data_IF_175023759148
#
_entry.id   IF_175023759148
#
_cell.length_a   1.000
_cell.length_b   1.000
_cell.length_c   1.000
_cell.angle_alpha   90.00
_cell.angle_beta   90.00
_cell.angle_gamma   90.00
#
_symmetry.space_group_name_H-M   'P 1'
#
loop_
_entity.id
_entity.type
_entity.pdbx_description
1 polymer ?
#
# COMPACT_ATOMS: atom_id res chain seq x y z
N UNK A 1 11.85 -7.75 6.91
CA UNK A 1 11.10 -7.87 5.58
C UNK A 1 12.20 -8.13 4.25
N UNK A 2 12.85 -7.65 3.82
CA UNK A 2 13.81 -7.62 2.77
C UNK A 2 15.19 -8.27 3.67
N UNK A 3 15.06 -9.23 4.61
CA UNK A 3 16.36 -9.34 5.11
C UNK A 3 17.41 -9.33 5.55
N UNK A 4 17.34 -7.88 6.18
CA UNK A 4 18.40 -6.78 6.97
C UNK A 4 18.28 -7.40 8.25
N UNK A 5 19.22 -6.93 9.13
CA UNK A 5 19.78 -7.89 10.41
C UNK A 5 18.74 -7.19 11.43
N UNK A 6 18.11 -5.84 11.13
CA UNK A 6 16.90 -5.73 11.63
C UNK A 6 15.62 -5.68 11.66
N UNK A 7 15.24 -6.71 12.76
CA UNK A 7 13.56 -6.91 12.95
C UNK A 7 12.53 -5.76 13.16
N UNK A 8 11.79 -5.54 12.52
CA UNK A 8 10.42 -4.48 12.75
C UNK A 8 9.51 -5.38 13.99
N UNK A 9 9.82 -4.69 14.79
CA UNK A 9 8.98 -4.96 16.40
C UNK A 9 7.84 -3.91 16.92
N UNK A 10 7.19 -3.39 15.85
CA UNK A 10 6.24 -2.47 15.83
C UNK A 10 4.97 -2.88 15.94
N UNK A 11 3.88 -2.03 15.60
CA UNK A 11 2.48 -2.48 15.82
C UNK A 11 2.40 -3.79 14.57
N UNK A 12 1.42 -4.17 14.84
CA UNK A 12 1.03 -5.05 13.44
C UNK A 12 0.16 -4.47 12.36
N UNK A 13 0.62 -4.63 10.96
CA UNK A 13 0.42 -3.92 9.64
C UNK A 13 -1.01 -3.34 10.18
N UNK A 14 -2.46 -4.20 10.30
CA UNK A 14 -3.78 -3.66 11.12
C UNK A 14 -3.81 -2.52 11.50
N UNK A 15 -3.08 -3.01 12.90
CA UNK A 15 -3.60 -1.84 13.95
C UNK A 15 -2.40 -0.58 13.80
N UNK A 16 -1.91 -0.37 12.50
CA UNK A 16 -1.15 0.52 12.14
C UNK A 16 -2.06 1.77 10.99
N UNK A 17 -2.47 0.89 10.25
CA UNK A 17 -3.25 1.43 9.10
C UNK A 17 -4.92 1.22 9.44
N UNK A 18 -5.45 0.61 10.23
CA UNK A 18 -7.33 0.29 9.98
C UNK A 18 -7.51 1.73 10.19
N UNK A 19 -7.48 2.69 11.04
CA UNK A 19 -7.79 3.88 11.23
C UNK A 19 -8.13 5.18 9.73
N UNK A 20 -6.76 4.84 8.75
CA UNK A 20 -7.01 5.47 7.35
C UNK A 20 -7.98 4.86 6.46
N UNK A 21 -8.46 3.64 6.61
CA UNK A 21 -9.83 3.11 5.61
C UNK A 21 -9.19 2.82 4.58
N UNK A 22 -7.60 2.35 4.06
CA UNK A 22 -7.10 2.91 2.62
C UNK A 22 -8.19 1.95 2.04
N UNK A 23 -8.27 2.58 0.57
CA UNK A 23 -9.37 1.65 -0.60
C UNK A 23 -8.14 1.05 -1.12
N UNK A 24 -9.07 -0.27 -2.24
CA UNK A 24 -8.33 -1.37 -3.38
C UNK A 24 -7.62 0.12 -4.41
N UNK A 25 -8.42 1.27 -4.50
CA UNK A 25 -8.08 2.47 -5.51
C UNK A 25 -7.09 3.42 -5.37
N UNK A 26 -6.76 4.01 -3.85
CA UNK A 26 -5.33 4.06 -2.77
C UNK A 26 -4.47 3.21 -3.04
N UNK A 27 -4.76 1.67 -2.50
CA UNK A 27 -3.65 0.80 -2.81
C UNK A 27 -3.17 0.90 -3.89
N UNK A 28 -4.13 0.45 -4.97
CA UNK A 28 -3.03 0.77 -6.54
C UNK A 28 -2.13 1.74 -6.99
N UNK A 29 -2.86 3.04 -6.47
CA UNK A 29 -2.17 4.27 -6.37
C UNK A 29 -0.65 4.33 -5.81
N UNK A 30 -0.32 4.12 -4.45
CA UNK A 30 0.23 3.67 -4.04
C UNK A 30 1.89 2.95 -4.56
N UNK A 31 0.96 1.82 -5.27
CA UNK A 31 2.03 0.56 -6.05
C UNK A 31 2.47 1.40 -6.92
N UNK A 32 1.70 1.84 -7.77
CA UNK A 32 2.02 2.70 -9.12
C UNK A 32 3.70 3.90 -8.23
N UNK A 33 3.27 4.96 -7.40
CA UNK A 33 4.08 5.59 -7.08
C UNK A 33 5.39 4.55 -6.47
N UNK A 34 4.89 3.48 -6.29
CA UNK A 34 6.32 2.46 -5.36
C UNK A 34 7.18 2.41 -6.70
N UNK A 35 6.30 1.90 -7.40
CA UNK A 35 7.28 1.38 -9.00
C UNK A 35 8.15 2.42 -9.25
N UNK A 36 7.41 3.72 -9.57
CA UNK A 36 7.82 4.72 -10.07
C UNK A 36 9.03 5.19 -9.31
N UNK A 37 9.36 4.99 -7.78
CA UNK A 37 10.41 5.59 -7.15
C UNK A 37 11.30 4.40 -7.46
N UNK A 38 11.53 2.92 -7.59
CA UNK A 38 12.19 1.52 -7.57
C UNK A 38 12.65 2.39 -9.36
N UNK A 39 11.84 2.54 -10.03
CA UNK A 39 12.66 2.62 -11.46
C UNK A 39 13.47 4.77 -11.15
N UNK A 40 12.82 5.32 -10.42
CA UNK A 40 13.57 6.41 -10.30
C UNK A 40 15.46 6.01 -10.02
N UNK A 41 15.06 5.26 -8.79
CA UNK A 41 16.55 5.10 -8.40
C UNK A 41 17.48 3.77 -9.19
N UNK A 42 16.80 2.85 -10.12
CA UNK A 42 17.35 1.87 -11.04
C UNK A 42 17.80 0.87 -10.15
N UNK A 43 16.86 0.47 -9.66
CA UNK A 43 16.04 -0.76 -8.73
C UNK A 43 16.30 -1.96 -9.52
N UNK A 44 17.38 -3.07 -9.52
CA UNK A 44 17.74 -4.15 -10.54
C UNK A 44 15.83 -4.89 -10.56
N UNK A 45 15.68 -5.40 -11.33
CA UNK A 45 14.35 -6.08 -12.07
C UNK A 45 13.80 -7.38 -10.86
N UNK A 46 14.92 -8.11 -10.33
CA UNK A 46 14.60 -9.20 -9.70
C UNK A 46 14.39 -8.53 -8.04
N UNK A 47 14.98 -7.50 -7.55
CA UNK A 47 14.66 -6.80 -5.79
C UNK A 47 13.37 -6.16 -6.07
N UNK A 48 13.43 -5.44 -7.55
CA UNK A 48 11.70 -5.13 -7.78
C UNK A 48 10.96 -6.12 -7.57
N UNK A 49 10.80 -7.35 -8.20
CA UNK A 49 9.92 -8.17 -7.96
C UNK A 49 9.54 -8.57 -6.57
N UNK A 50 10.75 -8.93 -5.97
CA UNK A 50 10.95 -9.74 -4.57
C UNK A 50 10.20 -8.44 -3.74
N UNK A 51 10.15 -7.22 -3.78
CA UNK A 51 9.93 -6.30 -2.76
C UNK A 51 8.80 -6.13 -2.89
N UNK A 52 8.50 -6.15 -4.48
CA UNK A 52 6.72 -5.55 -4.38
C UNK A 52 5.49 -6.90 -3.97
N UNK A 53 6.62 -8.24 -4.15
CA UNK A 53 5.92 -9.39 -3.39
C UNK A 53 5.96 -9.35 -1.89
N UNK A 54 6.62 -9.05 -1.05
CA UNK A 54 6.88 -8.38 -0.06
C UNK A 54 5.46 -7.12 0.46
N UNK A 55 5.46 -6.16 -0.21
CA UNK A 55 4.43 -4.97 -0.04
C UNK A 55 3.55 -5.70 0.12
N UNK A 56 2.97 -6.49 -1.38
CA UNK A 56 1.91 -6.63 -1.62
C UNK A 56 1.43 -7.93 -0.77
N UNK A 57 1.81 -8.86 0.01
CA UNK A 57 1.76 -9.56 1.03
C UNK A 57 1.11 -8.82 2.61
N UNK A 58 0.87 -7.79 2.95
CA UNK A 58 0.61 -7.19 3.54
C UNK A 58 -0.65 -6.54 3.26
N UNK A 59 -1.56 -6.68 1.79
CA UNK A 59 -2.88 -5.94 1.76
C UNK A 59 -3.74 -6.25 2.29
N UNK A 60 -4.21 -7.77 2.74
CA UNK A 60 -4.79 -7.98 3.55
C UNK A 60 -5.16 -7.47 4.99
N UNK A 61 -4.28 -6.86 5.29
CA UNK A 61 -3.67 -6.28 6.86
C UNK A 61 -3.90 -4.70 6.75
N UNK A 62 -3.82 -3.99 5.05
CA UNK A 62 -3.68 -2.80 5.30
C UNK A 62 -5.24 -2.30 4.46
N UNK A 63 -5.44 -3.06 3.74
CA UNK A 63 -6.78 -2.48 2.72
C UNK A 63 -7.99 -3.22 3.33
N UNK A 64 -8.38 -1.87 4.07
CA UNK A 64 -9.76 -2.15 4.73
C UNK A 64 -11.35 -1.34 4.24
N UNK A 65 -10.64 -0.17 3.47
CA UNK A 65 -11.79 0.55 2.58
C UNK A 65 -12.35 0.17 1.99
N UNK A 66 -13.71 0.55 1.66
CA UNK A 66 -14.54 0.04 0.27
C UNK A 66 -14.32 1.15 -0.46
N UNK A 67 -14.22 0.84 -2.08
CA UNK A 67 -14.17 2.24 -3.16
C UNK A 67 -15.92 2.59 -2.89
N UNK A 68 -15.72 3.55 -2.38
CA UNK A 68 -17.14 4.23 -2.22
C UNK A 68 -17.65 4.69 -3.58
N UNK A 69 -18.71 4.46 -4.22
CA UNK A 69 -19.07 5.30 -4.92
C UNK A 69 -19.17 6.84 -5.08
N UNK A 70 -18.62 7.57 -6.13
CA UNK A 70 -18.41 9.26 -5.82
C UNK A 70 -19.99 9.38 -5.27
N UNK A 71 -19.73 10.07 -3.72
CA UNK A 71 -21.04 11.12 -3.29
C UNK A 71 -21.41 11.35 -4.27
N UNK A 72 -23.08 11.09 -4.53
CA UNK A 72 -23.19 11.64 -5.26
C UNK A 72 -23.57 13.37 -4.77
N UNK A 73 -23.20 14.41 -5.43
CA UNK A 73 -22.99 15.92 -5.56
C UNK A 73 -24.48 16.53 -4.95
N UNK A 74 -25.50 15.96 -3.52
CA UNK A 74 -26.69 16.06 -3.10
C UNK A 74 -26.68 17.77 -3.58
N UNK A 75 -27.98 17.77 -4.99
CA UNK A 75 -28.40 19.34 -5.13
C UNK A 75 -29.12 19.30 -3.65
N UNK A 76 -29.02 20.79 -3.79
CA UNK A 76 -30.08 21.89 -2.93
C UNK A 76 -29.84 21.60 -1.51
N UNK A 77 -29.57 22.79 -0.56
CA UNK A 77 -30.30 23.52 -0.43
C UNK A 77 -29.44 25.10 -0.39
#
# INVERSE_FOLDING_TARGET
ASGGPQVYTGRPMRESHEHLKITPKEWEAFMDDLQQSLDRFNVPPAEQTELKAIVQSTYGDIVIGKDEAPETASAAR
#
